data_IF_677938285315
#
_entry.id   IF_677938285315
#
_cell.length_a   1.000
_cell.length_b   1.000
_cell.length_c   1.000
_cell.angle_alpha   90.00
_cell.angle_beta   90.00
_cell.angle_gamma   90.00
#
_symmetry.space_group_name_H-M   'P 1'
#
loop_
_entity.id
_entity.type
_entity.pdbx_description
1 polymer ?
#
# COMPACT_ATOMS: atom_id res chain seq x y z
N UNK A 1 8.64 -8.19 11.18
CA UNK A 1 8.74 -7.88 9.80
C UNK A 1 8.17 -8.52 8.87
N UNK A 2 7.19 -8.12 8.53
CA UNK A 2 6.56 -9.12 7.11
C UNK A 2 7.47 -8.86 5.95
N UNK A 3 7.43 -7.89 5.22
CA UNK A 3 8.66 -8.17 3.73
C UNK A 3 9.21 -6.90 3.80
N UNK A 4 10.18 -6.65 2.98
CA UNK A 4 11.02 -5.71 3.11
C UNK A 4 12.04 -5.41 2.07
N UNK A 5 12.66 -4.33 1.34
CA UNK A 5 13.26 -4.23 0.53
C UNK A 5 14.78 -3.96 0.74
N UNK A 6 15.87 -3.91 0.24
CA UNK A 6 17.13 -3.76 0.69
C UNK A 6 17.67 -4.33 2.05
N UNK A 7 16.99 -4.86 2.63
CA UNK A 7 17.21 -5.07 4.20
C UNK A 7 17.40 -3.84 4.99
N UNK A 8 16.46 -2.58 4.36
CA UNK A 8 16.44 -1.62 5.58
C UNK A 8 16.26 -1.77 6.70
N UNK A 9 15.76 -2.24 7.68
CA UNK A 9 15.02 -3.03 8.61
C UNK A 9 15.61 -3.64 9.67
N UNK A 10 17.08 -3.02 10.42
CA UNK A 10 17.83 -3.57 11.43
C UNK A 10 17.72 -4.26 12.91
N UNK A 11 16.42 -3.72 13.45
CA UNK A 11 15.57 -4.27 14.38
C UNK A 11 14.61 -3.69 14.45
N UNK A 12 13.86 -3.49 15.59
CA UNK A 12 12.65 -2.86 16.24
C UNK A 12 12.64 -3.19 17.62
N UNK A 13 12.33 -2.53 18.47
CA UNK A 13 11.94 -2.85 19.66
C UNK A 13 10.58 -2.06 20.28
N UNK A 14 9.50 -2.64 20.56
CA UNK A 14 8.55 -2.48 21.33
C UNK A 14 8.42 -2.03 23.01
N UNK A 15 8.53 -0.62 23.18
CA UNK A 15 8.17 -0.68 24.97
C UNK A 15 7.02 0.68 25.16
N UNK A 16 6.48 0.88 25.75
CA UNK A 16 5.50 1.75 26.28
C UNK A 16 4.33 1.92 25.23
N UNK A 17 3.84 1.17 24.53
CA UNK A 17 3.14 1.08 23.69
C UNK A 17 3.75 1.82 21.72
N UNK A 18 5.17 2.18 21.75
CA UNK A 18 5.54 3.17 20.87
C UNK A 18 6.74 1.82 20.48
N UNK A 19 6.59 1.78 19.00
CA UNK A 19 7.19 0.88 18.22
C UNK A 19 8.67 1.60 17.81
N UNK A 20 9.84 1.34 17.60
CA UNK A 20 10.94 2.18 17.23
C UNK A 20 11.59 1.32 16.38
N UNK A 21 11.43 1.81 15.29
CA UNK A 21 12.44 0.61 14.07
C UNK A 21 13.48 1.12 13.84
N UNK A 22 14.66 0.64 13.76
CA UNK A 22 16.17 0.80 13.45
C UNK A 22 16.32 0.57 11.88
N UNK A 23 16.84 1.13 10.86
CA UNK A 23 17.06 1.11 9.72
C UNK A 23 18.44 1.32 9.13
N UNK A 24 18.95 0.62 8.15
CA UNK A 24 20.19 0.50 7.96
C UNK A 24 20.75 1.58 7.02
N UNK A 25 19.90 2.80 6.46
CA UNK A 25 19.88 4.18 6.16
C UNK A 25 20.14 3.94 4.59
N UNK A 26 19.42 2.77 4.14
CA UNK A 26 19.47 2.81 2.70
C UNK A 26 17.85 3.36 2.31
N UNK A 27 17.64 3.37 0.95
CA UNK A 27 16.39 3.79 0.09
C UNK A 27 15.76 2.15 0.35
N UNK A 28 14.67 2.37 0.31
CA UNK A 28 14.00 1.09 0.51
C UNK A 28 12.24 1.05 1.24
N UNK A 29 11.68 0.40 1.36
CA UNK A 29 10.38 -0.41 1.90
C UNK A 29 10.38 -1.72 2.85
N UNK A 30 9.51 -1.28 3.76
CA UNK A 30 9.46 -2.36 4.47
C UNK A 30 7.92 -2.49 5.38
N UNK A 31 7.14 -3.67 5.76
CA UNK A 31 6.21 -3.69 6.14
C UNK A 31 6.48 -4.34 7.68
N UNK A 32 6.21 -3.22 8.81
CA UNK A 32 6.50 -4.25 10.17
C UNK A 32 4.85 -4.17 10.60
N UNK A 33 4.82 -5.47 11.81
CA UNK A 33 3.50 -5.43 12.48
C UNK A 33 3.79 -5.80 13.70
N UNK A 34 2.69 -5.77 14.65
CA UNK A 34 3.03 -5.91 15.64
C UNK A 34 1.57 -6.52 16.37
N UNK A 35 1.52 -8.21 16.94
CA UNK A 35 1.06 -9.16 17.07
C UNK A 35 0.25 -9.65 18.29
N UNK A 36 -0.65 -9.83 18.70
CA UNK A 36 -1.06 -10.00 20.25
C UNK A 36 -0.59 -11.50 20.29
N UNK A 37 -0.63 -12.15 21.36
CA UNK A 37 -0.18 -13.39 22.37
C UNK A 37 -0.28 -14.55 21.58
N UNK A 38 -1.61 -14.10 20.63
CA UNK A 38 -1.98 -15.70 20.06
C UNK A 38 -1.39 -15.71 18.38
N UNK A 39 -1.09 -14.47 17.91
CA UNK A 39 -0.40 -14.52 17.13
C UNK A 39 -0.93 -13.96 15.72
N UNK A 40 -2.05 -12.92 16.11
CA UNK A 40 -2.88 -12.25 15.45
C UNK A 40 -2.25 -10.91 15.01
N UNK A 41 -1.94 -10.67 13.71
CA UNK A 41 -1.74 -9.28 13.62
C UNK A 41 -2.93 -8.44 13.99
N UNK A 42 -2.05 -7.10 15.11
CA UNK A 42 -2.97 -6.18 15.55
C UNK A 42 -2.78 -4.78 14.86
N UNK A 43 -1.58 -4.58 13.88
CA UNK A 43 -1.82 -3.60 13.24
C UNK A 43 -0.64 -3.97 12.50
N UNK A 44 0.21 -3.04 11.06
CA UNK A 44 0.73 -2.98 10.38
C UNK A 44 1.00 -1.77 9.90
N UNK A 45 2.30 -1.26 9.98
CA UNK A 45 2.97 0.18 9.44
C UNK A 45 3.93 -0.10 8.22
N UNK A 46 3.97 0.02 6.83
CA UNK A 46 4.52 1.12 6.11
C UNK A 46 5.68 1.98 6.23
N UNK A 47 6.85 1.35 6.47
CA UNK A 47 7.92 2.03 6.41
C UNK A 47 8.54 2.52 4.91
N UNK A 48 8.88 3.93 4.46
CA UNK A 48 9.51 3.85 3.44
C UNK A 48 10.62 5.02 3.98
N UNK A 49 11.78 4.49 3.73
CA UNK A 49 13.25 4.98 4.01
C UNK A 49 13.22 6.05 2.53
N UNK A 50 13.63 7.45 2.82
CA UNK A 50 14.42 7.70 1.52
C UNK A 50 15.57 8.81 2.52
N UNK A 51 16.65 8.59 2.92
CA UNK A 51 17.82 9.02 3.55
C UNK A 51 18.54 10.24 2.69
N UNK A 52 18.43 11.90 2.98
CA UNK A 52 18.68 12.89 2.28
C UNK A 52 17.78 13.23 0.88
N UNK A 53 16.68 12.52 1.10
CA UNK A 53 15.85 12.90 0.12
C UNK A 53 14.32 12.84 0.52
N UNK A 54 14.07 13.29 0.93
CA UNK A 54 12.21 13.36 1.11
C UNK A 54 11.46 13.90 -0.21
N UNK A 55 9.93 13.19 -0.47
CA UNK A 55 9.22 13.64 -1.35
C UNK A 55 8.61 15.29 -1.16
N UNK A 56 9.18 15.76 -2.13
CA UNK A 56 8.38 17.26 -2.75
C UNK A 56 6.90 17.15 -2.82
N UNK A 57 6.37 18.67 -2.83
CA UNK A 57 5.01 18.59 -3.31
C UNK A 57 5.22 19.99 -4.60
N UNK A 58 4.97 19.25 -5.22
CA UNK A 58 4.58 19.87 -6.97
C UNK A 58 3.15 20.08 -7.34
N UNK A 59 3.42 21.83 -7.35
CA UNK A 59 2.07 23.38 -7.21
C UNK A 59 1.71 22.68 -8.72
N UNK A 60 0.39 22.37 -8.67
CA UNK A 60 -0.30 22.53 -10.19
C UNK A 60 -1.82 23.31 -9.87
N UNK A 61 -1.65 23.87 -10.89
CA UNK A 61 -3.06 25.07 -10.94
C UNK A 61 -3.76 24.61 -12.12
N UNK A 62 -5.23 24.01 -12.30
CA UNK A 62 -6.23 23.71 -12.87
C UNK A 62 -6.73 24.68 -13.61
N UNK A 63 -7.48 24.53 -15.10
CA UNK A 63 -8.25 25.62 -15.84
C UNK A 63 -8.92 26.49 -15.17
N UNK A 64 -9.49 25.98 -14.21
CA UNK A 64 -10.26 27.24 -12.88
C UNK A 64 -9.61 28.09 -12.04
N UNK A 65 -8.44 27.13 -11.94
CA UNK A 65 -7.41 28.58 -11.63
C UNK A 65 -7.12 27.90 -9.66
N UNK A 66 -7.80 26.55 -9.92
CA UNK A 66 -7.66 25.79 -8.26
C UNK A 66 -6.70 25.09 -8.15
N UNK A 67 -5.93 24.78 -7.15
CA UNK A 67 -4.01 24.75 -6.82
C UNK A 67 -4.27 23.48 -6.52
N UNK A 68 -3.55 22.50 -6.94
CA UNK A 68 -3.33 21.16 -6.11
C UNK A 68 -1.77 20.79 -5.57
N UNK A 69 -1.44 20.41 -4.55
CA UNK A 69 -0.51 19.68 -4.31
C UNK A 69 0.04 18.45 -4.83
N UNK A 70 1.13 17.98 -5.65
CA UNK A 70 1.23 16.85 -5.89
C UNK A 70 2.76 15.97 -5.53
N UNK A 71 2.31 14.90 -4.75
CA UNK A 71 3.85 14.46 -4.45
C UNK A 71 4.86 14.07 -5.92
N UNK A 72 6.11 14.77 -6.05
CA UNK A 72 6.74 14.17 -6.91
C UNK A 72 6.87 12.79 -7.23
N UNK A 73 6.78 11.72 -6.77
CA UNK A 73 7.01 10.51 -6.79
C UNK A 73 5.86 9.86 -6.30
N UNK A 74 5.45 8.26 -6.45
CA UNK A 74 4.46 7.20 -6.32
C UNK A 74 5.00 7.29 -4.84
N UNK A 75 4.05 6.82 -4.05
CA UNK A 75 4.20 6.20 -2.39
C UNK A 75 5.08 5.12 -3.01
N UNK A 76 5.86 4.85 -1.89
CA UNK A 76 7.27 3.82 -2.16
C UNK A 76 8.27 3.98 -3.23
N UNK A 77 7.72 4.92 -3.61
CA UNK A 77 9.32 5.07 -4.56
C UNK A 77 10.62 5.29 -4.33
N UNK A 78 11.40 4.67 -4.19
CA UNK A 78 12.91 5.60 -3.73
C UNK A 78 13.74 6.15 -4.73
N UNK A 79 13.36 6.46 -5.91
CA UNK A 79 13.64 7.90 -6.45
C UNK A 79 12.40 8.62 -7.22
N UNK A 80 13.36 9.68 -8.34
CA UNK A 80 12.50 10.05 -9.15
C UNK A 80 12.72 9.86 -10.71
N UNK A 81 13.75 9.09 -10.84
CA UNK A 81 13.73 8.03 -12.40
C UNK A 81 13.45 7.66 -12.80
N UNK A 82 12.90 6.99 -13.78
CA UNK A 82 12.58 5.62 -14.64
C UNK A 82 12.37 4.64 -13.82
N UNK A 83 13.51 4.48 -13.33
CA UNK A 83 13.58 3.16 -12.78
C UNK A 83 13.08 2.76 -11.38
N UNK A 84 13.46 4.01 -10.76
CA UNK A 84 12.91 3.97 -9.27
C UNK A 84 11.81 4.57 -8.77
N UNK A 85 11.43 5.43 -9.67
CA UNK A 85 9.74 6.09 -9.27
C UNK A 85 8.57 5.85 -9.36
N UNK A 86 8.71 4.28 -9.55
CA UNK A 86 8.33 3.19 -9.08
C UNK A 86 7.43 3.16 -8.19
N UNK A 87 6.36 3.27 -7.16
CA UNK A 87 5.95 3.13 -5.87
C UNK A 87 5.34 1.64 -5.71
N UNK A 88 4.66 1.22 -4.56
CA UNK A 88 3.91 0.69 -4.42
C UNK A 88 2.60 0.17 -4.80
N UNK A 89 2.34 -0.86 -4.47
CA UNK A 89 0.66 -1.54 -5.05
C UNK A 89 0.00 -1.64 -4.26
N UNK A 90 -1.01 -0.84 -4.05
CA UNK A 90 -2.20 -0.29 -3.08
C UNK A 90 -3.14 -0.97 -4.31
N UNK A 91 -4.11 -1.25 -3.29
CA UNK A 91 -5.21 -1.70 -3.72
C UNK A 91 -6.85 -0.61 -2.85
N UNK A 92 -7.57 -0.04 -3.44
CA UNK A 92 -8.80 0.48 -2.84
C UNK A 92 -9.03 0.31 -1.39
N UNK A 93 -8.89 1.53 -0.74
CA UNK A 93 -9.52 1.23 0.69
C UNK A 93 -8.38 0.49 1.66
N UNK A 94 -7.37 -0.08 1.01
CA UNK A 94 -5.81 -0.92 2.09
C UNK A 94 -5.04 0.20 2.51
N UNK A 95 -5.16 -0.33 4.14
CA UNK A 95 -3.76 0.96 4.38
C UNK A 95 -2.24 0.55 3.92
N UNK A 96 -2.17 -0.79 3.64
CA UNK A 96 -0.87 -1.30 3.30
C UNK A 96 -0.67 -1.54 2.03
N UNK A 97 0.72 -1.30 2.09
CA UNK A 97 1.26 -1.75 0.24
C UNK A 97 1.08 -3.10 0.15
N UNK A 98 1.34 -3.50 -1.37
CA UNK A 98 2.13 -4.57 -1.91
C UNK A 98 3.54 -4.07 -2.44
N UNK A 99 4.59 -4.97 -2.61
CA UNK A 99 5.52 -4.50 -3.24
C UNK A 99 5.21 -4.67 -4.69
N UNK A 100 5.34 -3.63 -5.48
CA UNK A 100 5.19 -3.12 -6.62
C UNK A 100 5.90 -4.51 -7.74
N UNK A 101 5.31 -4.94 -8.76
CA UNK A 101 5.61 -6.36 -9.32
C UNK A 101 6.35 -5.89 -10.32
N UNK A 102 7.52 -5.30 -10.70
CA UNK A 102 7.92 -4.81 -11.65
C UNK A 102 9.60 -6.04 -11.58
N UNK A 103 9.50 -7.10 -11.21
CA UNK A 103 10.50 -7.52 -11.62
C UNK A 103 10.24 -8.49 -13.05
N UNK A 104 10.92 -8.29 -13.62
CA UNK A 104 10.98 -8.48 -14.76
C UNK A 104 11.76 -9.73 -14.72
N UNK A 105 11.04 -10.93 -15.19
CA UNK A 105 12.20 -12.16 -15.05
C UNK A 105 12.97 -12.33 -15.95
N UNK A 106 13.81 -12.85 -16.27
CA UNK A 106 15.10 -13.04 -17.16
C UNK A 106 14.75 -12.91 -18.22
N UNK A 107 13.65 -13.46 -19.03
CA UNK A 107 12.82 -13.38 -20.08
C UNK A 107 12.50 -11.94 -20.73
N UNK A 108 12.58 -10.96 -19.41
CA UNK A 108 11.90 -9.62 -19.77
C UNK A 108 10.32 -9.43 -19.89
N UNK A 109 9.95 -10.54 -19.42
CA UNK A 109 8.42 -10.42 -18.90
C UNK A 109 8.17 -10.39 -17.78
N UNK A 110 6.95 -9.05 -17.87
CA UNK A 110 6.08 -8.88 -16.52
C UNK A 110 5.64 -10.60 -15.62
N UNK A 111 6.27 -10.45 -14.93
CA UNK A 111 5.10 -11.94 -13.92
C UNK A 111 3.95 -10.51 -13.49
N UNK A 112 3.08 -11.44 -13.29
CA UNK A 112 1.94 -10.97 -12.37
C UNK A 112 2.31 -10.49 -10.93
N UNK A 113 1.90 -9.25 -10.67
CA UNK A 113 1.68 -9.18 -8.89
C UNK A 113 1.19 -10.10 -8.16
N UNK A 114 0.04 -10.53 -8.77
CA UNK A 114 -0.70 -11.15 -7.97
C UNK A 114 -0.34 -12.93 -8.11
N UNK A 115 0.87 -12.85 -8.46
CA UNK A 115 1.38 -14.71 -8.24
C UNK A 115 2.50 -14.77 -6.99
N UNK A 116 3.08 -13.30 -6.42
CA UNK A 116 3.79 -13.10 -5.53
C UNK A 116 3.05 -13.70 -4.18
N UNK A 117 1.70 -12.66 -4.02
CA UNK A 117 1.23 -12.96 -3.16
C UNK A 117 -0.17 -13.79 -2.07
N UNK A 118 -0.15 -14.69 -1.57
CA UNK A 118 -1.88 -15.20 -1.13
C UNK A 118 -2.92 -14.69 -1.35
N UNK A 119 -3.52 -15.52 -2.33
CA UNK A 119 -4.52 -14.54 -3.14
C UNK A 119 -5.61 -15.54 -3.29
N UNK A 120 -6.61 -14.57 -2.65
CA UNK A 120 -8.28 -15.20 -2.24
C UNK A 120 -8.56 -14.57 -3.24
N UNK A 121 -9.47 -15.19 -4.15
CA UNK A 121 -10.45 -15.12 -5.44
C UNK A 121 -11.77 -15.02 -4.66
N UNK A 122 -12.52 -14.32 -4.76
CA UNK A 122 -13.71 -13.93 -4.34
C UNK A 122 -14.42 -13.87 -5.85
N UNK A 123 -15.74 -14.82 -5.95
CA UNK A 123 -17.01 -14.23 -7.05
C UNK A 123 -18.01 -13.89 -6.82
N UNK A 124 -18.14 -13.72 -5.72
CA UNK A 124 -19.61 -13.08 -5.22
C UNK A 124 -19.52 -11.83 -4.69
N UNK A 125 -20.77 -11.00 -4.72
CA UNK A 125 -20.50 -9.57 -3.76
C UNK A 125 -20.60 -10.30 -1.77
N UNK A 126 -21.66 -11.46 -1.45
CA UNK A 126 -21.43 -11.39 -0.55
C UNK A 126 -20.36 -12.80 -0.13
N UNK A 127 -19.50 -13.25 -0.57
CA UNK A 127 -18.04 -13.63 0.31
C UNK A 127 -17.60 -12.68 0.27
N UNK A 128 -17.50 -11.69 -0.71
CA UNK A 128 -16.47 -10.47 -0.23
C UNK A 128 -16.84 -9.79 1.02
N UNK A 129 -18.35 -9.60 2.02
CA UNK A 129 -18.36 -9.48 3.20
C UNK A 129 -17.67 -9.65 4.26
N UNK A 130 -16.55 -11.18 4.08
CA UNK A 130 -16.11 -11.78 5.10
C UNK A 130 -14.62 -10.95 5.01
N UNK A 131 -14.35 -10.31 3.70
CA UNK A 131 -13.03 -9.92 3.94
C UNK A 131 -12.90 -8.29 3.91
N UNK A 132 -13.54 -8.02 4.69
CA UNK A 132 -13.86 -6.58 5.30
C UNK A 132 -12.40 -5.81 5.92
N UNK A 133 -12.47 -4.92 6.22
CA UNK A 133 -11.03 -3.64 6.81
C UNK A 133 -10.48 -4.51 8.42
N UNK A 134 -11.15 -5.25 8.87
CA UNK A 134 -10.49 -5.58 9.62
C UNK A 134 -10.00 -7.32 9.47
N UNK A 135 -10.43 -7.77 8.13
CA UNK A 135 -9.80 -8.82 7.58
C UNK A 135 -8.60 -8.23 6.97
N UNK A 136 -8.87 -7.20 6.04
CA UNK A 136 -7.53 -6.86 5.58
C UNK A 136 -6.58 -6.19 6.26
N UNK A 137 -6.69 -5.70 7.66
CA UNK A 137 -5.58 -5.55 8.77
C UNK A 137 -4.93 -6.09 8.97
N UNK A 138 -5.56 -7.68 9.52
CA UNK A 138 -5.10 -8.62 10.42
C UNK A 138 -4.56 -9.55 9.03
N UNK A 139 -4.82 -9.53 7.81
CA UNK A 139 -3.94 -10.26 6.85
C UNK A 139 -3.34 -9.26 5.60
N UNK A 140 -2.23 -8.73 5.72
CA UNK A 140 -1.79 -7.42 5.40
C UNK A 140 -1.11 -7.70 3.93
N UNK A 141 -0.78 -9.26 4.24
CA UNK A 141 0.02 -9.42 3.06
C UNK A 141 -0.64 -10.29 2.29
N UNK A 142 -1.92 -10.44 2.38
CA UNK A 142 -2.82 -11.79 1.36
C UNK A 142 -3.73 -10.49 0.53
N UNK A 143 -3.31 -10.96 -0.78
CA UNK A 143 -4.53 -10.29 -1.86
C UNK A 143 -5.58 -10.97 -1.82
N UNK A 144 -6.64 -9.61 -1.48
CA UNK A 144 -8.12 -10.22 -2.11
C UNK A 144 -8.20 -9.54 -3.18
N UNK A 145 -8.73 -10.58 -4.36
CA UNK A 145 -9.31 -10.55 -5.46
C UNK A 145 -10.66 -10.32 -5.68
N UNK A 146 -11.26 -9.66 -6.06
CA UNK A 146 -12.44 -9.19 -5.96
C UNK A 146 -12.82 -9.47 -7.73
N UNK A 147 -13.36 -10.28 -8.32
CA UNK A 147 -13.80 -10.44 -10.11
C UNK A 147 -14.25 -8.73 -10.56
N UNK A 148 -14.03 -9.09 -11.94
CA UNK A 148 -14.41 -7.43 -12.20
C UNK A 148 -15.99 -6.95 -12.07
N UNK A 149 -16.80 -7.38 -12.12
CA UNK A 149 -18.05 -7.36 -11.86
C UNK A 149 -18.40 -7.27 -10.02
N UNK A 150 -17.86 -7.47 -9.59
CA UNK A 150 -17.56 -7.17 -7.82
C UNK A 150 -17.75 -6.35 -7.74
N UNK A 151 -18.80 -5.25 -7.27
CA UNK A 151 -19.09 -3.80 -6.81
C UNK A 151 -18.21 -3.62 -6.05
N UNK A 152 -16.83 -3.22 -6.27
CA UNK A 152 -15.78 -2.99 -5.15
C UNK A 152 -16.29 -2.05 -4.36
N UNK A 153 -17.34 -1.35 -4.45
CA UNK A 153 -17.30 -0.51 -3.38
C UNK A 153 -17.94 -0.79 -1.98
N UNK A 154 -18.26 -1.88 -2.28
CA UNK A 154 -18.98 -2.55 -0.47
C UNK A 154 -17.83 -2.92 0.22
N UNK A 155 -16.39 -3.42 -0.51
CA UNK A 155 -15.50 -4.26 -0.18
C UNK A 155 -14.17 -3.07 1.03
N UNK A 156 -14.04 -1.93 0.35
CA UNK A 156 -13.17 -1.25 0.82
C UNK A 156 -13.43 -0.18 1.68
N UNK A 157 -12.73 0.18 3.03
CA UNK A 157 -13.68 1.49 3.72
C UNK A 157 -13.01 2.83 2.86
N UNK A 158 -13.57 3.15 1.91
CA UNK A 158 -12.87 4.72 1.34
C UNK A 158 -13.05 5.23 1.76
N UNK A 159 -13.21 5.90 3.53
CA UNK A 159 -13.03 6.98 4.09
C UNK A 159 -11.21 6.52 4.74
N UNK A 160 -10.82 5.07 4.49
CA UNK A 160 -9.05 5.63 4.48
C UNK A 160 -8.26 6.27 3.62
N UNK A 161 -9.62 6.67 2.34
CA UNK A 161 -8.51 7.30 1.53
C UNK A 161 -9.35 8.48 1.33
N UNK A 162 -9.89 9.10 2.32
CA UNK A 162 -10.04 10.76 2.91
C UNK A 162 -11.56 11.06 2.26
N UNK A 163 -12.33 10.23 1.73
CA UNK A 163 -13.56 10.24 1.20
C UNK A 163 -14.59 9.08 2.57
N UNK A 164 -15.52 10.30 3.24
CA UNK A 164 -15.98 9.71 4.21
C UNK A 164 -17.55 8.84 4.04
N UNK A 165 -17.73 10.03 2.51
CA UNK A 165 -19.37 9.54 2.13
C UNK A 165 -18.87 9.43 0.38
N UNK A 166 -18.43 8.42 0.05
CA UNK A 166 -18.44 8.63 -1.52
C UNK A 166 -19.77 8.41 -2.73
N UNK A 167 -20.23 9.74 -3.08
CA UNK A 167 -21.56 9.65 -3.85
C UNK A 167 -21.64 8.71 -5.06
N UNK A 168 -19.95 9.11 -5.74
CA UNK A 168 -20.18 8.49 -7.21
C UNK A 168 -19.06 8.03 -7.39
N UNK A 169 -19.08 6.67 -8.33
CA UNK A 169 -17.97 5.55 -8.67
C UNK A 169 -16.94 6.20 -9.41
N UNK A 170 -17.25 7.39 -10.01
CA UNK A 170 -16.09 8.32 -10.80
C UNK A 170 -14.75 8.85 -9.63
N UNK A 171 -14.82 8.55 -8.54
CA UNK A 171 -14.12 8.56 -7.46
C UNK A 171 -13.15 7.80 -7.79
N UNK A 172 -12.64 6.68 -8.17
CA UNK A 172 -11.37 6.09 -8.74
C UNK A 172 -10.74 6.66 -9.49
N UNK A 173 -10.86 8.26 -10.22
CA UNK A 173 -10.01 8.73 -11.12
C UNK A 173 -9.82 10.39 -10.08
N UNK A 174 -10.13 10.85 -8.88
CA UNK A 174 -9.78 11.92 -8.38
C UNK A 174 -9.42 10.83 -6.92
N UNK A 175 -8.56 10.34 -6.62
CA UNK A 175 -7.91 10.26 -5.45
C UNK A 175 -6.82 11.40 -4.93
N UNK A 176 -7.32 11.87 -3.84
CA UNK A 176 -6.62 13.39 -3.50
C UNK A 176 -5.03 13.85 -3.79
#
# INVERSE_FOLDING_TARGET
LLWQDNKIVTGFTLADNRLTVRTNGQRGNALVAVYDAGGTILWSWHIWCLPNDRPQDDRYTNRAGEQFLVMDRNLGAIGTDLKTRYGLVYTWGRKDPFTSNEVYNAAGRKDRFINHWPTIYTSNGSEAKTYDLTYMTRHPTTYVYTGWYAKLYTYYDNALWGDPAPVDTCLLYTSP
#
